data_IF_362175350225
#
_entry.id   IF_362175350225
#
_cell.length_a   1.000
_cell.length_b   1.000
_cell.length_c   1.000
_cell.angle_alpha   90.00
_cell.angle_beta   90.00
_cell.angle_gamma   90.00
#
_symmetry.space_group_name_H-M   'P 1'
#
loop_
_entity.id
_entity.type
_entity.pdbx_description
1 polymer ?
#
# COMPACT_ATOMS: atom_id res chain seq x y z
N UNK A 1 -8.30 16.48 -6.38
CA UNK A 1 -7.75 15.26 -7.47
C UNK A 1 -8.64 13.90 -7.38
N UNK A 2 -8.97 12.97 -8.37
CA UNK A 2 -9.16 11.94 -8.78
C UNK A 2 -9.21 11.02 -8.06
N UNK A 3 -10.10 9.98 -7.54
CA UNK A 3 -9.97 8.64 -6.93
C UNK A 3 -9.84 7.75 -8.46
N UNK A 4 -8.49 7.79 -8.68
CA UNK A 4 -8.51 6.06 -9.60
C UNK A 4 -8.26 4.64 -9.08
N UNK A 5 -8.54 4.37 -7.73
CA UNK A 5 -8.65 2.73 -7.51
C UNK A 5 -8.86 2.56 -6.23
N UNK A 6 -9.14 2.21 -5.93
CA UNK A 6 -9.52 1.42 -4.17
C UNK A 6 -9.53 -0.10 -4.08
N UNK A 7 -9.04 -0.26 -2.52
CA UNK A 7 -8.98 -1.55 -2.09
C UNK A 7 -8.64 -1.73 -0.78
N UNK A 8 -9.06 -2.91 -0.27
CA UNK A 8 -8.75 -3.37 1.06
C UNK A 8 -8.78 -4.66 1.30
N UNK A 9 -8.45 -5.12 2.40
CA UNK A 9 -7.57 -6.61 2.66
C UNK A 9 -9.36 -7.66 3.06
N UNK A 10 -9.38 -8.41 2.12
CA UNK A 10 -10.61 -8.96 2.19
C UNK A 10 -10.69 -10.67 2.75
N UNK A 11 -9.45 -11.01 3.13
CA UNK A 11 -9.46 -12.20 3.40
C UNK A 11 -7.90 -12.81 3.95
N UNK A 12 -7.74 -13.51 5.10
CA UNK A 12 -6.08 -13.88 5.75
C UNK A 12 -5.16 -14.77 4.25
N UNK A 13 -4.46 -13.97 3.97
CA UNK A 13 -3.53 -14.37 3.09
C UNK A 13 -3.86 -13.97 1.90
N UNK A 14 -4.60 -13.06 1.66
CA UNK A 14 -5.11 -12.60 0.04
C UNK A 14 -4.07 -11.07 0.09
N UNK A 15 -4.17 -10.49 -1.32
CA UNK A 15 -3.91 -9.31 -0.79
C UNK A 15 -3.56 -8.04 -0.12
N UNK A 16 -3.05 -7.16 0.05
CA UNK A 16 -3.06 -6.65 1.15
C UNK A 16 -4.08 -5.20 0.57
N UNK A 17 -4.13 -4.51 1.53
CA UNK A 17 -5.60 -3.22 0.75
C UNK A 17 -4.20 -2.25 -0.47
N UNK A 18 -2.81 -1.89 -0.24
CA UNK A 18 -1.99 -1.38 -1.04
C UNK A 18 -1.76 -1.91 -2.31
N UNK A 19 -1.96 -3.34 -1.91
CA UNK A 19 -1.62 -4.46 -3.73
C UNK A 19 -2.85 -4.29 -3.94
N UNK A 20 -4.23 -4.50 -3.40
CA UNK A 20 -5.15 -4.56 -4.30
C UNK A 20 -5.88 -3.39 -4.68
N UNK A 21 -5.37 -2.11 -4.39
CA UNK A 21 -5.97 -0.66 -4.78
C UNK A 21 -4.31 -0.37 -5.98
N UNK A 22 -3.44 -0.85 -6.21
CA UNK A 22 -2.64 -0.96 -7.16
C UNK A 22 -3.58 -1.81 -8.32
N UNK A 23 -3.70 -3.40 -7.76
CA UNK A 23 -4.29 -3.94 -8.80
C UNK A 23 -5.39 -3.86 -9.80
N UNK A 24 -6.38 -2.91 -8.74
CA UNK A 24 -7.60 -2.41 -9.62
C UNK A 24 -7.50 -1.10 -9.84
N UNK A 25 -6.60 -0.15 -9.97
CA UNK A 25 -5.76 0.71 -11.32
C UNK A 25 -5.48 0.06 -12.10
N UNK A 26 -4.79 -0.65 -12.59
CA UNK A 26 -4.20 -2.11 -13.58
C UNK A 26 -5.27 -2.51 -13.85
N UNK A 27 -6.30 -2.95 -13.90
CA UNK A 27 -7.44 -3.62 -14.46
C UNK A 27 -8.57 -2.59 -14.72
N UNK A 28 -8.24 -1.27 -14.40
CA UNK A 28 -9.31 -0.24 -14.92
C UNK A 28 -8.52 0.37 -15.79
N UNK A 29 -7.05 -0.05 -16.11
CA UNK A 29 -6.12 0.68 -17.19
C UNK A 29 -5.80 2.05 -16.82
N UNK A 30 -5.76 2.28 -15.19
CA UNK A 30 -4.96 3.53 -14.75
C UNK A 30 -4.03 3.31 -13.80
N UNK A 31 -2.88 4.92 -14.18
CA UNK A 31 -1.47 4.77 -14.02
C UNK A 31 -1.68 4.82 -12.37
N UNK A 32 -1.18 4.38 -11.03
CA UNK A 32 -0.70 4.99 -9.91
C UNK A 32 0.36 5.84 -9.84
N UNK A 33 1.50 5.43 -10.91
CA UNK A 33 2.51 6.78 -11.08
C UNK A 33 2.26 8.21 -10.98
N UNK A 34 3.27 8.91 -9.83
CA UNK A 34 3.00 10.22 -9.35
C UNK A 34 2.04 10.16 -8.88
N UNK A 35 0.80 9.37 -7.97
CA UNK A 35 -0.08 10.00 -7.36
C UNK A 35 -0.11 9.71 -5.81
N UNK A 36 -0.77 9.75 -4.99
CA UNK A 36 -0.54 10.08 -3.87
C UNK A 36 -1.80 8.32 -3.46
N UNK A 37 -1.35 7.76 -2.57
CA UNK A 37 -1.88 6.94 -1.55
C UNK A 37 -2.21 7.60 -0.32
N UNK A 38 -3.60 6.72 0.35
CA UNK A 38 -4.10 7.01 1.54
C UNK A 38 -4.38 5.91 2.31
N UNK A 39 -3.87 5.15 3.30
CA UNK A 39 -3.78 3.91 3.80
C UNK A 39 -4.19 4.17 5.58
N UNK A 40 -5.26 3.42 5.62
CA UNK A 40 -5.50 3.25 7.49
C UNK A 40 -4.30 3.20 7.79
N UNK A 41 -3.14 2.22 7.92
CA UNK A 41 -2.43 1.83 8.71
C UNK A 41 -0.91 1.38 8.36
N UNK A 42 0.48 1.82 8.57
CA UNK A 42 1.45 1.72 7.97
C UNK A 42 1.75 0.54 7.19
N UNK A 43 2.16 0.65 5.62
CA UNK A 43 2.64 -0.39 4.90
C UNK A 43 3.36 -1.23 5.65
N UNK A 44 2.92 -2.66 5.43
CA UNK A 44 4.37 -3.49 5.63
C UNK A 44 5.39 -3.70 5.02
N UNK A 45 7.07 -3.65 5.90
CA UNK A 45 8.09 -3.68 5.07
C UNK A 45 8.89 -5.34 5.58
N UNK A 46 7.77 -6.02 5.57
CA UNK A 46 9.04 -7.46 5.68
C UNK A 46 8.19 -8.12 4.92
N UNK A 47 8.70 -9.47 4.49
CA UNK A 47 8.41 -10.39 3.73
C UNK A 47 7.74 -11.57 4.17
N UNK A 48 6.58 -11.79 4.27
CA UNK A 48 5.35 -12.32 4.64
C UNK A 48 5.02 -13.37 2.88
N UNK A 49 4.12 -14.14 2.91
CA UNK A 49 3.19 -14.51 1.98
C UNK A 49 3.10 -13.80 0.51
N UNK A 50 3.26 -12.69 0.97
CA UNK A 50 3.35 -11.44 -0.47
C UNK A 50 4.27 -10.55 -0.30
N UNK A 51 5.13 -10.06 -1.30
CA UNK A 51 6.55 -8.96 -1.09
C UNK A 51 5.52 -8.07 -0.21
N UNK A 52 6.91 -7.09 0.33
CA UNK A 52 5.96 -5.90 1.16
C UNK A 52 5.02 -5.28 0.20
N UNK A 53 4.60 -4.14 0.91
CA UNK A 53 3.32 -3.00 0.68
C UNK A 53 4.51 -1.85 0.37
N UNK A 54 5.34 -1.75 1.31
CA UNK A 54 6.54 -0.70 0.77
C UNK A 54 6.75 -0.27 -0.47
N UNK A 55 7.30 -2.37 -1.06
CA UNK A 55 8.09 -2.51 -2.18
C UNK A 55 6.88 -2.28 -3.68
N UNK A 56 5.82 -2.64 -3.16
CA UNK A 56 4.73 -2.42 -4.24
C UNK A 56 4.10 -0.79 -4.67
N UNK A 57 4.24 0.04 -3.69
CA UNK A 57 3.90 1.50 -3.92
C UNK A 57 5.02 2.21 -4.14
N UNK A 58 6.21 1.76 -4.15
CA UNK A 58 7.27 2.33 -4.45
C UNK A 58 7.63 1.77 -6.04
N UNK A 59 7.25 0.62 -6.56
CA UNK A 59 7.08 0.35 -8.25
C UNK A 59 6.32 0.42 -8.42
N UNK A 60 4.91 0.71 -7.48
CA UNK A 60 3.68 1.84 -8.67
C UNK A 60 3.74 2.82 -9.12
N UNK A 61 5.27 3.78 -8.13
CA UNK A 61 5.66 4.67 -8.67
C UNK A 61 4.47 5.98 -8.19
N UNK A 62 4.57 5.89 -6.87
CA UNK A 62 3.44 6.34 -5.60
C UNK A 62 4.16 7.12 -5.47
N UNK A 63 3.77 8.67 -5.23
CA UNK A 63 4.83 9.86 -5.27
C UNK A 63 4.84 10.20 -3.67
N UNK A 64 3.49 9.78 -2.79
CA UNK A 64 3.23 10.22 -1.51
C UNK A 64 2.54 9.18 -1.10
N UNK A 65 2.71 9.04 0.30
CA UNK A 65 1.84 8.08 1.45
C UNK A 65 0.98 8.94 2.13
N UNK A 66 -0.10 8.71 2.47
CA UNK A 66 -0.44 9.61 3.46
C UNK A 66 -1.36 8.29 4.93
N UNK A 67 -0.48 8.09 5.89
CA UNK A 67 -0.69 7.37 6.91
C UNK A 67 -1.56 7.18 7.80
N UNK A 68 -2.40 7.06 8.46
CA UNK A 68 -3.34 7.47 9.58
C UNK A 68 -2.92 6.99 10.68
N UNK A 69 -2.68 5.68 10.92
CA UNK A 69 -1.79 4.57 11.94
C UNK A 69 -0.95 4.35 11.60
N UNK A 70 0.08 4.51 12.40
CA UNK A 70 1.59 3.42 12.35
C UNK A 70 1.18 2.10 12.62
N UNK A 71 2.04 1.04 12.53
CA UNK A 71 1.60 0.02 12.84
C UNK A 71 2.15 -0.60 14.81
N UNK A 72 0.65 -1.06 15.47
CA UNK A 72 1.06 -1.08 16.72
C UNK A 72 2.20 -1.81 17.22
N UNK A 73 2.40 -2.97 16.34
CA UNK A 73 3.59 -4.16 16.45
C UNK A 73 4.55 -3.45 16.93
N UNK A 74 5.16 -3.17 18.21
CA UNK A 74 6.29 -2.40 18.83
C UNK A 74 7.71 -2.69 17.89
N UNK A 75 7.66 -4.27 17.62
CA UNK A 75 8.89 -4.65 16.77
C UNK A 75 9.37 -4.16 15.18
N UNK A 76 7.93 -3.64 14.43
CA UNK A 76 8.20 -3.10 13.24
C UNK A 76 7.70 -1.73 13.76
N UNK A 77 6.90 -1.12 14.07
CA UNK A 77 6.67 0.27 14.12
C UNK A 77 7.62 1.20 13.81
N UNK A 78 6.45 1.90 12.31
CA UNK A 78 7.71 3.16 11.77
C UNK A 78 8.79 2.78 10.79
N UNK A 79 8.95 1.37 10.60
CA UNK A 79 9.91 0.97 9.73
C UNK A 79 9.60 1.09 8.22
N UNK A 80 8.73 1.04 7.81
CA UNK A 80 7.49 0.97 6.62
C UNK A 80 7.60 2.75 6.42
N UNK A 81 7.49 3.57 7.38
CA UNK A 81 7.68 4.94 6.95
C UNK A 81 9.09 5.57 6.82
N UNK A 82 10.08 4.83 7.10
CA UNK A 82 11.34 5.01 6.85
C UNK A 82 11.98 4.65 5.60
N UNK A 83 11.07 4.32 4.61
CA UNK A 83 11.53 3.79 3.52
C UNK A 83 11.22 4.47 2.07
#
# INVERSE_FOLDING_TARGET
GEIIAEGWHDHLGGLHAEQMAIHDAESKGKSPNGSTVYVTLEPCNHYGRTPPCTQALMWAGIKKAVIAHYDPNPTVRGQGVEV
#
